data_IF_729265936125
#
_entry.id   IF_729265936125
#
_cell.length_a   1.000
_cell.length_b   1.000
_cell.length_c   1.000
_cell.angle_alpha   90.00
_cell.angle_beta   90.00
_cell.angle_gamma   90.00
#
_symmetry.space_group_name_H-M   'P 1'
#
loop_
_entity.id
_entity.type
_entity.pdbx_description
1 polymer ?
#
# COMPACT_ATOMS: atom_id res chain seq x y z
N UNK A 1 -20.05 -1.07 1.76
CA UNK A 1 -18.54 -0.54 2.32
C UNK A 1 -18.39 0.93 1.63
N UNK A 2 -18.43 1.84 2.41
CA UNK A 2 -18.10 3.43 1.86
C UNK A 2 -16.04 2.97 1.74
N UNK A 3 -16.13 2.97 0.75
CA UNK A 3 -14.45 2.81 -0.30
C UNK A 3 -13.72 4.07 0.72
N UNK A 4 -12.46 3.63 1.22
CA UNK A 4 -11.57 4.73 1.99
C UNK A 4 -11.39 5.73 0.96
N UNK A 5 -11.45 7.10 1.06
CA UNK A 5 -10.71 8.21 0.21
C UNK A 5 -9.20 7.76 -0.09
N UNK A 6 -8.03 8.32 -1.21
CA UNK A 6 -7.29 8.59 -1.58
C UNK A 6 -6.66 8.51 -0.60
N UNK A 7 -6.96 10.15 0.18
CA UNK A 7 -6.41 10.99 0.56
C UNK A 7 -6.07 10.57 1.95
N UNK A 8 -7.04 9.97 2.55
CA UNK A 8 -7.28 9.38 4.01
C UNK A 8 -6.47 8.18 4.10
N UNK A 9 -6.53 7.26 2.82
CA UNK A 9 -5.21 6.20 2.49
C UNK A 9 -3.95 6.94 2.88
N UNK A 10 -3.64 7.94 1.87
CA UNK A 10 -2.29 8.34 1.97
C UNK A 10 -1.69 8.80 3.44
N UNK A 11 -2.52 9.60 4.13
CA UNK A 11 -2.55 10.10 5.33
C UNK A 11 -1.96 8.38 6.46
N UNK A 12 -3.02 7.44 6.02
CA UNK A 12 -2.79 6.48 6.87
C UNK A 12 -1.33 5.73 6.68
N UNK A 13 -1.12 5.48 5.44
CA UNK A 13 0.42 5.23 5.06
C UNK A 13 1.73 5.87 5.60
N UNK A 14 1.28 7.08 5.41
CA UNK A 14 2.25 8.13 6.11
C UNK A 14 2.69 8.03 7.73
N UNK A 15 1.91 7.40 8.37
CA UNK A 15 2.14 6.96 9.51
C UNK A 15 2.78 5.14 9.91
N UNK A 16 2.74 4.84 8.87
CA UNK A 16 3.59 3.74 8.99
C UNK A 16 4.84 3.67 9.07
N UNK A 17 5.24 2.72 9.75
CA UNK A 17 6.63 2.32 9.89
C UNK A 17 6.78 1.71 8.54
N UNK A 18 8.27 2.46 7.94
CA UNK A 18 8.24 2.20 6.20
C UNK A 18 8.82 3.24 5.82
N UNK A 19 7.37 4.29 5.86
CA UNK A 19 6.95 4.90 5.13
C UNK A 19 8.02 6.41 4.32
N UNK A 20 9.04 6.67 5.50
CA UNK A 20 10.67 7.28 5.51
C UNK A 20 11.28 6.32 4.36
N UNK A 21 11.26 5.23 4.30
CA UNK A 21 12.24 4.61 3.10
C UNK A 21 11.73 4.86 1.74
N UNK A 22 10.31 5.76 1.34
CA UNK A 22 9.65 5.71 0.02
C UNK A 22 10.46 7.25 -0.26
N UNK A 23 11.11 7.16 -1.13
CA UNK A 23 11.91 8.14 -1.92
C UNK A 23 10.81 9.04 -2.46
N UNK A 24 11.22 10.29 -2.31
CA UNK A 24 10.09 11.57 -3.14
C UNK A 24 9.31 10.91 -5.11
N UNK A 25 8.54 10.32 -4.97
CA UNK A 25 7.97 10.47 -6.10
C UNK A 25 7.53 8.84 -6.25
N UNK A 26 7.98 7.94 -5.63
CA UNK A 26 7.50 6.45 -5.28
C UNK A 26 6.59 6.73 -4.14
N UNK A 27 6.58 7.31 -3.39
CA UNK A 27 5.47 7.55 -2.60
C UNK A 27 4.19 7.41 -3.34
N UNK A 28 3.89 8.30 -4.46
CA UNK A 28 2.86 8.71 -5.01
C UNK A 28 2.49 7.24 -5.40
N UNK A 29 3.37 6.92 -6.13
CA UNK A 29 3.15 5.78 -7.33
C UNK A 29 2.48 3.91 -5.93
N UNK A 30 3.32 4.21 -4.37
CA UNK A 30 2.90 3.04 -3.93
C UNK A 30 1.59 3.55 -3.43
N UNK A 31 0.99 4.62 -2.63
CA UNK A 31 -0.57 4.89 -2.79
C UNK A 31 -1.44 4.63 -3.85
N UNK A 32 -1.15 5.01 -5.08
CA UNK A 32 -1.63 4.63 -6.24
C UNK A 32 -2.13 3.16 -6.25
N UNK A 33 -0.92 2.38 -6.21
CA UNK A 33 -1.15 1.09 -6.30
C UNK A 33 -1.59 0.06 -5.30
N UNK A 34 -1.30 0.75 -3.94
CA UNK A 34 -2.18 0.26 -3.16
C UNK A 34 -3.38 1.08 -2.66
N UNK A 35 -3.93 2.27 -3.48
CA UNK A 35 -5.38 2.76 -3.33
C UNK A 35 -6.02 1.49 -4.29
N UNK A 36 -5.29 1.30 -5.71
CA UNK A 36 -6.54 0.29 -6.60
C UNK A 36 -6.22 -1.10 -6.24
N UNK A 37 -5.27 -1.46 -5.24
CA UNK A 37 -5.37 -2.68 -4.89
C UNK A 37 -6.75 -2.75 -3.44
N UNK A 38 -6.76 -1.69 -2.45
CA UNK A 38 -7.86 -1.73 -1.76
C UNK A 38 -9.21 -1.58 -2.14
N UNK A 39 -9.39 -0.83 -3.06
CA UNK A 39 -10.84 -0.38 -3.81
C UNK A 39 -11.56 -1.68 -4.65
N UNK A 40 -10.68 -3.05 -5.08
CA UNK A 40 -10.44 -3.66 -6.26
C UNK A 40 -11.72 -4.74 -5.41
N UNK A 41 -12.39 -5.20 -5.97
CA UNK A 41 -13.55 -6.23 -5.82
C UNK A 41 -13.58 -6.52 -4.01
N UNK A 42 -13.33 -7.28 -3.72
CA UNK A 42 -13.75 -8.18 -2.74
C UNK A 42 -12.44 -7.64 -1.49
N UNK A 43 -11.96 -7.09 -1.16
CA UNK A 43 -10.91 -6.69 -0.37
C UNK A 43 -11.27 -6.66 1.63
N UNK A 44 -10.67 -7.74 2.11
CA UNK A 44 -11.16 -7.86 3.24
C UNK A 44 -9.66 -8.03 3.94
N UNK A 45 -8.68 -7.94 3.44
CA UNK A 45 -7.42 -8.23 4.47
C UNK A 45 -6.96 -6.95 5.81
N UNK A 46 -8.00 -5.69 5.58
CA UNK A 46 -7.72 -4.76 6.55
C UNK A 46 -6.73 -3.55 6.32
N UNK A 47 -6.65 -2.58 7.15
CA UNK A 47 -6.17 -1.76 7.32
C UNK A 47 -4.40 -2.14 6.54
N UNK A 48 -3.48 -0.79 5.87
CA UNK A 48 -2.13 -1.26 5.62
C UNK A 48 -1.48 -0.90 7.47
N UNK A 49 -0.70 -1.92 7.77
CA UNK A 49 -0.11 -1.94 8.91
C UNK A 49 1.71 -1.52 9.21
N UNK A 50 2.35 -2.23 8.01
CA UNK A 50 3.71 -1.85 8.03
C UNK A 50 3.87 -1.73 5.98
N UNK A 51 4.98 -0.87 5.96
CA UNK A 51 5.52 -0.85 4.47
C UNK A 51 7.40 -1.19 4.38
N UNK A 52 7.34 -2.15 3.86
CA UNK A 52 9.06 -2.60 3.94
C UNK A 52 9.06 -3.02 2.46
N UNK A 53 11.07 -3.46 2.36
CA UNK A 53 11.56 -4.50 1.11
C UNK A 53 11.11 -5.51 1.58
N UNK A 54 11.05 -6.47 0.20
CA UNK A 54 11.79 -7.62 0.44
C UNK A 54 11.18 -8.20 -1.30
N UNK A 55 12.26 -8.82 -1.17
CA UNK A 55 12.81 -9.33 -2.90
C UNK A 55 13.20 -8.19 -4.13
N UNK A 56 13.30 -6.85 -3.15
CA UNK A 56 13.94 -5.80 -4.40
C UNK A 56 12.43 -4.83 -4.33
N UNK A 57 11.32 -5.18 -3.97
CA UNK A 57 10.51 -4.87 -4.23
C UNK A 57 9.61 -4.28 -2.96
N UNK A 58 9.02 -2.99 -2.83
CA UNK A 58 7.71 -2.35 -2.07
C UNK A 58 6.50 -3.30 -2.12
N UNK A 59 6.83 -3.47 0.05
CA UNK A 59 5.67 -4.50 0.51
C UNK A 59 4.82 -3.58 1.03
N UNK A 60 3.46 -3.74 1.42
CA UNK A 60 2.47 -3.45 2.04
C UNK A 60 1.95 -4.46 3.19
N UNK A 61 2.30 -4.74 4.66
CA UNK A 61 1.41 -6.03 5.04
C UNK A 61 0.31 -5.04 5.78
N UNK A 62 -0.65 -5.62 6.03
CA UNK A 62 -2.36 -5.61 6.49
C UNK A 62 -2.72 -6.15 7.40
N UNK A 63 -3.60 -5.57 8.16
CA UNK A 63 -3.74 -6.10 10.05
C UNK A 63 -4.27 -7.69 9.97
N UNK A 64 -4.62 -8.64 8.90
CA UNK A 64 -5.02 -9.52 8.72
C UNK A 64 -3.57 -10.58 8.82
N UNK A 65 -2.49 -9.74 8.49
CA UNK A 65 -0.76 -10.21 8.26
C UNK A 65 -1.23 -10.69 6.82
N UNK A 66 -1.60 -10.70 5.76
CA UNK A 66 -1.44 -10.93 4.47
C UNK A 66 -0.40 -9.85 4.06
N UNK A 67 0.22 -9.92 3.15
CA UNK A 67 1.26 -8.68 2.48
C UNK A 67 1.65 -8.97 0.74
N UNK A 68 1.75 -7.92 0.21
CA UNK A 68 1.76 -8.32 -1.37
C UNK A 68 3.33 -7.34 -1.66
N UNK A 69 3.87 -7.95 -2.66
CA UNK A 69 4.53 -6.92 -3.50
C UNK A 69 3.89 -5.80 -4.50
N UNK A 70 4.42 -4.69 -4.55
CA UNK A 70 3.68 -3.92 -5.18
C UNK A 70 4.77 -3.62 -6.35
N UNK A 71 4.26 -3.61 -7.60
CA UNK A 71 4.98 -3.76 -8.80
C UNK A 71 4.60 -1.83 -9.43
N UNK A 72 4.78 -1.17 -8.76
CA UNK A 72 5.12 0.38 -8.90
C UNK A 72 5.28 0.76 -10.52
N UNK A 73 6.02 0.27 -11.09
CA UNK A 73 6.42 0.49 -12.67
C UNK A 73 4.74 0.58 -13.42
N UNK A 74 4.48 -1.01 -12.87
CA UNK A 74 3.49 -1.62 -13.54
C UNK A 74 1.90 -1.25 -12.78
N UNK A 75 1.33 -0.74 -11.77
CA UNK A 75 0.78 -0.71 -10.94
C UNK A 75 0.17 -1.88 -11.02
N UNK A 76 0.60 -2.79 -10.42
CA UNK A 76 0.44 -4.54 -9.64
C UNK A 76 0.86 -4.47 -8.71
N UNK A 77 0.16 -5.64 -8.18
CA UNK A 77 0.40 -6.39 -6.92
C UNK A 77 0.43 -8.28 -7.44
N UNK A 78 1.38 -8.88 -6.20
CA UNK A 78 1.42 -10.26 -6.08
C UNK A 78 2.48 -11.27 -5.29
#
# INVERSE_FOLDING_TARGET
MKKISKDALKHMLMQLVGWQMLPGGVDNMLVDTVYKQVTSGTWGNGNPKRIFIADGCYCVQYQNGMWWHYDLLHQSWF
#
